data_IF_152721077431
#
_entry.id   IF_152721077431
#
_cell.length_a   1.000
_cell.length_b   1.000
_cell.length_c   1.000
_cell.angle_alpha   90.00
_cell.angle_beta   90.00
_cell.angle_gamma   90.00
#
_symmetry.space_group_name_H-M   'P 1'
#
loop_
_entity.id
_entity.type
_entity.pdbx_description
1 polymer ?
#
# COMPACT_ATOMS: atom_id res chain seq x y z
N UNK A 1 -1.06 -27.93 4.93
CA UNK A 1 -1.00 -26.21 5.66
C UNK A 1 -2.79 -26.08 6.37
N UNK A 2 -2.37 -26.05 7.77
CA UNK A 2 -3.62 -25.66 8.44
C UNK A 2 -4.85 -24.44 8.17
N UNK A 3 -5.25 -24.93 7.65
CA UNK A 3 -6.70 -24.11 7.39
C UNK A 3 -7.04 -23.54 9.06
N UNK A 4 -6.56 -22.87 9.48
CA UNK A 4 -7.24 -22.64 11.30
C UNK A 4 -8.49 -21.69 10.54
N UNK A 5 -9.81 -22.46 11.14
CA UNK A 5 -11.58 -21.92 10.80
C UNK A 5 -11.74 -20.59 11.53
N UNK A 6 -11.01 -19.87 11.79
CA UNK A 6 -11.21 -18.34 11.64
C UNK A 6 -10.24 -17.39 10.89
N UNK A 7 -9.82 -18.12 10.07
CA UNK A 7 -9.56 -17.26 8.52
C UNK A 7 -8.47 -16.27 8.53
N UNK A 8 -8.01 -15.95 10.27
CA UNK A 8 -7.38 -14.65 10.44
C UNK A 8 -5.52 -14.71 10.29
N UNK A 9 -5.03 -13.74 9.84
CA UNK A 9 -3.33 -13.85 9.55
C UNK A 9 -2.83 -12.47 10.13
N UNK A 10 -1.48 -13.21 11.13
CA UNK A 10 -0.94 -12.49 12.02
C UNK A 10 0.13 -11.72 10.70
N UNK A 11 -0.01 -10.14 10.84
CA UNK A 11 0.97 -9.39 10.09
C UNK A 11 1.64 -8.12 10.32
N UNK A 12 2.89 -8.00 10.67
CA UNK A 12 3.42 -7.16 11.60
C UNK A 12 3.02 -6.40 13.19
N UNK A 13 2.26 -7.55 13.58
CA UNK A 13 1.91 -7.19 14.99
C UNK A 13 0.54 -7.48 15.16
N UNK A 14 -0.58 -7.40 14.08
CA UNK A 14 -1.96 -7.66 13.94
C UNK A 14 -2.71 -8.40 13.27
N UNK A 15 -3.24 -8.62 13.48
CA UNK A 15 -4.23 -9.54 13.48
C UNK A 15 -5.00 -9.40 12.01
N UNK A 16 -5.41 -10.06 10.61
CA UNK A 16 -6.34 -9.20 9.85
C UNK A 16 -7.40 -10.28 9.37
N UNK A 17 -8.57 -9.85 9.61
CA UNK A 17 -9.84 -11.19 9.83
C UNK A 17 -9.75 -11.71 7.87
N UNK A 18 -10.45 -12.55 7.53
CA UNK A 18 -10.60 -12.61 6.51
C UNK A 18 -11.55 -11.51 5.40
N UNK A 19 -12.32 -10.63 6.50
CA UNK A 19 -12.94 -10.06 5.54
C UNK A 19 -12.32 -8.53 5.08
N UNK A 20 -10.83 -8.51 6.23
CA UNK A 20 -10.30 -7.30 5.79
C UNK A 20 -9.48 -7.91 5.31
N UNK A 21 -8.89 -9.17 4.87
CA UNK A 21 -7.98 -9.38 3.80
C UNK A 21 -9.07 -9.14 2.32
N UNK A 22 -10.26 -9.42 2.42
CA UNK A 22 -11.25 -9.60 0.88
C UNK A 22 -11.28 -8.08 0.44
N UNK A 23 -11.31 -7.25 1.51
CA UNK A 23 -11.45 -5.68 0.92
C UNK A 23 -10.33 -4.74 0.69
N UNK A 24 -8.95 -5.89 1.28
CA UNK A 24 -7.86 -5.42 0.34
C UNK A 24 -7.46 -5.94 -1.06
N UNK A 25 -7.46 -7.25 -1.07
CA UNK A 25 -7.79 -8.18 -2.24
C UNK A 25 -8.50 -7.77 -3.21
N UNK A 26 -10.09 -6.88 -2.80
CA UNK A 26 -11.34 -5.99 -3.86
C UNK A 26 -10.41 -4.56 -4.25
N UNK A 27 -9.33 -4.04 -3.50
CA UNK A 27 -8.91 -2.72 -3.15
C UNK A 27 -7.96 -2.64 -4.31
N UNK A 28 -6.83 -4.14 -4.57
CA UNK A 28 -6.08 -3.79 -5.84
C UNK A 28 -6.42 -4.10 -6.41
N UNK A 29 -7.99 -5.36 -6.78
CA UNK A 29 -8.25 -5.12 -8.22
C UNK A 29 -9.13 -4.21 -8.51
N UNK A 30 -9.85 -3.39 -8.08
CA UNK A 30 -9.97 -1.63 -8.34
C UNK A 30 -9.19 -1.03 -9.05
N UNK A 31 -8.11 -1.16 -8.37
CA UNK A 31 -6.80 -0.21 -8.78
C UNK A 31 -5.75 -0.85 -9.70
N UNK A 32 -5.89 -1.78 -10.18
CA UNK A 32 -4.32 -2.31 -11.02
C UNK A 32 -3.34 -1.48 -11.93
N UNK A 33 -3.88 -0.03 -11.69
CA UNK A 33 -2.95 1.00 -12.26
C UNK A 33 -2.16 1.68 -11.21
N UNK A 34 -2.47 1.93 -9.70
CA UNK A 34 -1.73 2.11 -8.94
C UNK A 34 -0.50 1.65 -9.24
N UNK A 35 0.58 2.46 -8.39
CA UNK A 35 1.84 1.92 -7.71
C UNK A 35 1.78 0.82 -6.84
N UNK A 36 3.10 0.16 -6.16
CA UNK A 36 2.64 -0.45 -5.03
C UNK A 36 2.50 0.34 -3.66
N UNK A 37 3.44 1.68 -4.12
CA UNK A 37 3.27 2.57 -3.01
C UNK A 37 1.97 3.47 -2.63
N UNK A 38 1.24 3.63 -3.67
CA UNK A 38 -0.05 4.17 -3.99
C UNK A 38 -1.25 3.10 -3.39
N UNK A 39 -1.02 2.05 -3.41
CA UNK A 39 -2.13 0.58 -3.04
C UNK A 39 -1.25 0.42 -1.57
N UNK A 40 -0.15 0.71 -0.88
CA UNK A 40 -0.33 0.35 0.14
C UNK A 40 -0.58 1.34 1.05
N UNK A 41 -0.68 2.42 0.43
CA UNK A 41 -1.03 4.07 1.30
C UNK A 41 -2.73 4.12 0.94
N UNK A 42 -3.28 3.45 0.07
CA UNK A 42 -5.28 3.27 0.39
C UNK A 42 -5.23 2.07 1.50
N UNK A 43 -4.84 0.87 1.21
CA UNK A 43 -4.99 -0.16 2.09
C UNK A 43 -4.91 0.63 3.19
N UNK A 44 -3.65 0.74 3.47
CA UNK A 44 -3.13 1.51 5.16
C UNK A 44 -4.63 2.67 6.01
N UNK A 45 -4.64 3.66 4.61
CA UNK A 45 -6.11 4.35 4.96
C UNK A 45 -7.30 3.73 5.52
N UNK A 46 -7.93 2.02 4.12
CA UNK A 46 -8.64 1.60 4.57
C UNK A 46 -8.74 1.25 6.06
N UNK A 47 -7.85 0.22 6.04
CA UNK A 47 -7.55 -0.76 7.82
C UNK A 47 -7.24 0.85 8.76
N UNK A 48 -7.22 1.97 8.46
CA UNK A 48 -6.82 2.82 9.52
C UNK A 48 -5.54 2.55 10.20
N UNK A 49 -4.87 1.89 9.28
CA UNK A 49 -3.07 0.87 9.62
C UNK A 49 -2.13 1.88 10.16
N UNK A 50 -2.01 3.11 11.05
CA UNK A 50 -1.09 3.81 11.36
C UNK A 50 -0.54 3.41 12.83
N UNK A 51 0.52 4.14 12.79
CA UNK A 51 1.54 4.49 14.44
C UNK A 51 1.19 5.09 14.75
N UNK A 52 1.68 5.20 16.61
CA UNK A 52 1.22 6.20 17.57
C UNK A 52 1.57 7.72 16.97
N UNK A 53 2.46 7.78 16.21
CA UNK A 53 2.61 9.18 15.65
C UNK A 53 1.19 9.71 14.85
N UNK A 54 0.21 9.00 14.13
CA UNK A 54 -0.46 9.21 13.41
C UNK A 54 0.26 8.61 11.85
N UNK A 55 1.34 8.41 11.44
CA UNK A 55 1.31 8.39 10.25
C UNK A 55 1.33 6.76 9.68
N UNK A 56 0.60 6.22 8.22
CA UNK A 56 0.49 5.16 8.07
C UNK A 56 2.14 4.53 7.87
N UNK A 57 1.13 2.92 8.58
CA UNK A 57 2.20 2.09 8.54
C UNK A 57 2.50 1.59 6.96
N UNK A 58 2.83 2.55 6.17
CA UNK A 58 3.07 2.53 4.80
C UNK A 58 3.83 0.97 4.35
N UNK A 59 5.55 0.41 5.04
CA UNK A 59 5.97 -1.07 4.93
C UNK A 59 5.52 -2.20 5.31
N UNK A 60 3.99 -1.75 6.69
CA UNK A 60 3.60 -2.42 7.17
C UNK A 60 2.60 -3.38 5.99
N UNK A 61 1.65 -2.15 5.37
CA UNK A 61 0.70 -2.29 4.53
C UNK A 61 1.69 -3.15 3.21
N UNK A 62 2.82 -2.94 2.98
CA UNK A 62 3.69 -3.21 1.49
C UNK A 62 3.74 -4.83 2.09
N UNK A 63 4.30 -5.21 3.47
CA UNK A 63 4.33 -6.48 3.71
C UNK A 63 3.39 -7.42 3.88
N UNK A 64 1.77 -6.83 3.87
CA UNK A 64 0.82 -7.52 3.96
C UNK A 64 0.55 -7.77 2.47
N UNK A 65 0.59 -6.90 1.40
CA UNK A 65 0.29 -7.19 0.17
C UNK A 65 1.33 -8.29 -0.53
N UNK A 66 2.84 -8.11 -0.12
CA UNK A 66 3.94 -9.34 -0.55
C UNK A 66 3.37 -10.67 0.03
N UNK A 67 2.56 -10.05 1.27
CA UNK A 67 2.05 -11.48 1.91
C UNK A 67 1.16 -12.42 0.59
N UNK A 68 0.25 -11.56 0.46
CA UNK A 68 -1.06 -12.20 -0.19
C UNK A 68 -0.46 -12.33 -1.83
N UNK A 69 0.69 -11.93 -2.39
CA UNK A 69 0.40 -12.05 -3.85
C UNK A 69 1.94 -13.10 -3.64
N UNK A 70 2.51 -13.69 -2.46
CA UNK A 70 3.27 -14.68 -1.96
C UNK A 70 2.29 -16.37 -1.71
N UNK A 71 0.78 -15.90 -1.53
CA UNK A 71 -0.41 -16.67 -1.58
C UNK A 71 -0.86 -16.87 -2.30
N UNK A 72 -0.30 -16.07 -3.77
CA UNK A 72 -1.26 -15.69 -5.15
C UNK A 72 -2.85 -15.52 -4.90
N UNK A 73 -2.78 -15.15 -3.62
CA UNK A 73 -4.60 -14.53 -3.52
C UNK A 73 -4.58 -13.73 -4.60
N UNK A 74 -3.60 -12.12 -5.02
CA UNK A 74 -3.25 -11.37 -5.62
C UNK A 74 -1.99 -10.93 -6.74
N UNK A 75 -2.17 -10.24 -8.25
CA UNK A 75 -1.00 -9.80 -8.53
C UNK A 75 -0.38 -8.78 -8.22
N UNK A 76 0.53 -8.17 -7.66
CA UNK A 76 0.95 -6.73 -7.60
C UNK A 76 1.82 -6.63 -8.85
N UNK A 77 1.59 -5.12 -9.28
CA UNK A 77 2.10 -4.30 -10.31
C UNK A 77 3.78 -4.73 -10.48
N UNK A 78 4.36 -4.75 -11.33
CA UNK A 78 6.04 -5.32 -11.31
C UNK A 78 6.27 -4.08 -10.33
N UNK A 79 7.56 -4.24 -9.64
CA UNK A 79 8.11 -3.38 -8.65
C UNK A 79 8.81 -2.15 -9.82
N UNK A 80 8.55 -1.59 -10.45
CA UNK A 80 9.04 -0.39 -10.93
C UNK A 80 10.38 0.21 -10.24
N UNK A 81 10.94 -0.21 -10.85
CA UNK A 81 12.90 0.24 -10.35
C UNK A 81 12.51 1.87 -10.49
N UNK A 82 12.01 2.52 -9.49
CA UNK A 82 12.43 3.99 -9.56
C UNK A 82 13.45 4.33 -9.24
N UNK A 83 14.61 4.61 -10.24
CA UNK A 83 15.38 5.36 -10.06
C UNK A 83 15.63 6.50 -8.96
N UNK A 84 16.78 6.58 -8.30
CA UNK A 84 16.92 7.70 -6.91
C UNK A 84 16.18 8.62 -7.59
N UNK A 85 15.43 9.50 -7.07
CA UNK A 85 14.70 10.28 -7.60
C UNK A 85 16.04 11.95 -7.17
N UNK A 86 16.68 11.99 -8.33
CA UNK A 86 17.58 13.47 -8.19
C UNK A 86 16.21 14.39 -7.84
N UNK A 87 16.79 15.39 -6.91
CA UNK A 87 15.89 16.57 -6.34
C UNK A 87 16.00 17.42 -7.86
N UNK A 88 15.03 17.44 -8.90
CA UNK A 88 14.72 18.34 -9.89
C UNK A 88 14.31 19.44 -9.05
N UNK A 89 15.41 20.54 -9.01
CA UNK A 89 15.11 21.77 -8.55
C UNK A 89 14.55 22.11 -8.72
N UNK A 90 12.97 22.75 -8.30
CA UNK A 90 12.38 23.52 -8.97
C UNK A 90 12.47 24.90 -8.77
N UNK A 91 12.93 24.96 -10.25
CA UNK A 91 12.97 26.88 -10.30
C UNK A 91 12.01 26.75 -10.68
N UNK A 92 11.64 28.66 -9.72
CA UNK A 92 10.61 29.21 -9.48
C UNK A 92 10.50 29.93 -10.61
N UNK A 93 9.44 29.94 -11.62
CA UNK A 93 9.23 30.60 -13.12
C UNK A 93 9.06 32.02 -12.29
N UNK A 94 9.64 32.94 -13.32
CA UNK A 94 9.39 34.33 -12.78
C UNK A 94 8.05 35.11 -13.56
N UNK A 95 7.55 35.72 -11.62
CA UNK A 95 6.57 36.59 -11.48
C UNK A 95 6.02 37.34 -13.10
N UNK A 96 4.60 36.69 -13.68
CA UNK A 96 4.52 38.24 -14.53
C UNK A 96 3.81 39.44 -13.66
N UNK A 97 3.93 40.46 -14.16
CA UNK A 97 3.63 41.74 -13.43
C UNK A 97 2.35 42.11 -14.30
N UNK A 98 1.12 42.41 -13.49
CA UNK A 98 -0.09 42.76 -13.53
C UNK A 98 0.14 44.48 -14.54
N UNK A 99 -0.84 44.41 -15.87
CA UNK A 99 -0.81 45.44 -16.48
C UNK A 99 -1.66 46.61 -15.52
#
# INVERSE_FOLDING_TARGET
>A
MKHDENGAILICGRMFTTEELRDVIETVRLFPKLSRHELAKTICEGLSWNAPNGRYKIDACKQLLDRLEMQKEIVLPEKKKTQPHSREQVVPGQRTEPE
#
